data_IF_839522251185
#
_entry.id   IF_839522251185
#
_cell.length_a   1.000
_cell.length_b   1.000
_cell.length_c   1.000
_cell.angle_alpha   90.00
_cell.angle_beta   90.00
_cell.angle_gamma   90.00
#
_symmetry.space_group_name_H-M   'P 1'
#
loop_
_entity.id
_entity.type
_entity.pdbx_description
1 polymer ?
#
# COMPACT_ATOMS: atom_id res chain seq x y z
N UNK A 1 -78.65 18.01 33.24
CA UNK A 1 -78.03 19.06 32.18
C UNK A 1 -77.34 19.41 32.80
N UNK A 2 -75.88 19.13 32.07
CA UNK A 2 -74.70 19.18 32.44
C UNK A 2 -74.74 20.24 31.84
N UNK A 3 -73.49 21.46 31.47
CA UNK A 3 -73.43 22.39 31.13
C UNK A 3 -71.84 22.38 30.28
N UNK A 4 -71.76 22.88 29.30
CA UNK A 4 -70.55 22.85 28.78
C UNK A 4 -68.99 22.68 29.30
N UNK A 5 -69.16 23.38 30.38
CA UNK A 5 -68.08 23.48 31.53
C UNK A 5 -67.57 22.52 31.99
N UNK A 6 -68.40 21.35 32.55
CA UNK A 6 -68.35 19.92 33.02
C UNK A 6 -68.02 18.82 31.90
N UNK A 7 -67.99 19.60 30.80
CA UNK A 7 -67.04 18.63 29.54
C UNK A 7 -65.47 18.89 29.14
N UNK A 8 -65.25 20.32 29.19
CA UNK A 8 -64.06 20.80 29.86
C UNK A 8 -63.18 20.52 30.94
N UNK A 9 -63.74 20.05 32.22
CA UNK A 9 -63.25 19.74 33.48
C UNK A 9 -62.92 17.68 32.97
N UNK A 10 -63.82 17.11 32.04
CA UNK A 10 -63.80 15.72 32.00
C UNK A 10 -62.39 15.51 31.00
N UNK A 11 -62.34 16.39 30.26
CA UNK A 11 -61.02 16.70 29.58
C UNK A 11 -59.86 16.62 29.81
N UNK A 12 -60.17 17.82 30.98
CA UNK A 12 -58.33 18.39 32.07
C UNK A 12 -58.22 16.70 32.94
N UNK A 13 -58.79 15.74 33.09
CA UNK A 13 -58.69 15.23 34.36
C UNK A 13 -57.22 13.54 33.14
N UNK A 14 -57.97 13.89 31.77
CA UNK A 14 -57.45 12.80 31.21
C UNK A 14 -56.10 12.72 30.71
N UNK A 15 -55.39 14.16 30.96
CA UNK A 15 -54.13 15.14 30.25
C UNK A 15 -53.27 14.74 31.94
N UNK A 16 -53.62 14.25 32.98
CA UNK A 16 -52.47 14.25 33.74
C UNK A 16 -52.29 13.04 34.42
N UNK A 17 -52.67 12.18 33.52
CA UNK A 17 -52.12 10.60 34.02
C UNK A 17 -50.99 10.56 33.20
N UNK A 18 -50.60 10.58 32.57
CA UNK A 18 -49.41 10.21 31.80
C UNK A 18 -47.64 11.25 31.60
N UNK A 19 -47.59 11.40 33.03
CA UNK A 19 -45.91 11.73 33.21
C UNK A 19 -45.01 11.02 33.38
N UNK A 20 -43.64 10.38 33.02
CA UNK A 20 -42.83 9.83 33.43
C UNK A 20 -41.93 10.17 34.41
N UNK A 21 -41.23 10.25 35.30
CA UNK A 21 -40.75 10.41 36.16
C UNK A 21 -39.19 10.74 35.72
N UNK A 22 -38.28 11.47 36.00
CA UNK A 22 -36.93 11.44 35.81
C UNK A 22 -35.95 10.90 36.74
N UNK A 23 -34.81 10.19 36.15
CA UNK A 23 -33.93 10.20 36.91
C UNK A 23 -32.83 9.72 36.45
N UNK A 24 -31.34 10.53 36.51
CA UNK A 24 -30.03 10.24 36.16
C UNK A 24 -29.48 9.95 34.63
N UNK A 25 -28.79 11.72 34.45
CA UNK A 25 -27.70 11.50 33.32
C UNK A 25 -26.35 10.82 33.32
N UNK A 26 -25.10 10.65 32.63
CA UNK A 26 -24.98 11.58 31.48
C UNK A 26 -24.17 11.35 30.35
N UNK A 27 -23.52 12.14 30.10
CA UNK A 27 -23.26 13.34 28.94
C UNK A 27 -23.20 13.70 27.77
N UNK A 28 -23.77 14.79 27.01
CA UNK A 28 -22.88 15.50 26.14
C UNK A 28 -23.59 16.16 24.87
N UNK A 29 -23.62 17.21 24.63
CA UNK A 29 -23.64 17.81 23.31
C UNK A 29 -24.56 17.77 22.08
N UNK A 30 -25.61 17.65 22.23
CA UNK A 30 -26.37 18.39 20.94
C UNK A 30 -27.50 19.46 21.65
N UNK A 31 -27.81 20.47 21.76
CA UNK A 31 -28.93 21.01 22.89
C UNK A 31 -30.33 21.14 21.50
N UNK A 32 -30.99 20.24 21.50
CA UNK A 32 -32.16 20.03 20.57
C UNK A 32 -33.89 19.51 21.53
N UNK A 33 -33.09 20.39 23.07
CA UNK A 33 -34.42 19.24 24.22
C UNK A 33 -35.17 20.87 24.68
N UNK A 34 -36.31 21.64 24.25
CA UNK A 34 -36.70 22.52 25.40
C UNK A 34 -37.26 23.23 24.25
N UNK A 35 -38.40 22.73 23.06
CA UNK A 35 -39.48 23.14 22.90
C UNK A 35 -40.53 22.40 22.42
N UNK A 36 -40.48 21.21 23.07
CA UNK A 36 -41.98 20.70 22.76
C UNK A 36 -42.58 20.61 24.39
N UNK A 37 -42.35 21.56 25.29
CA UNK A 37 -43.01 21.64 26.50
C UNK A 37 -43.81 22.33 26.06
N UNK A 38 -44.07 23.09 25.27
CA UNK A 38 -44.87 24.67 25.53
C UNK A 38 -45.39 24.91 24.63
N UNK A 39 -46.07 24.53 24.14
CA UNK A 39 -47.46 24.87 22.53
C UNK A 39 -48.80 23.69 23.29
N UNK A 40 -49.02 23.74 23.99
CA UNK A 40 -50.46 23.24 24.39
C UNK A 40 -51.18 24.61 23.30
N UNK A 41 -51.29 24.13 22.08
CA UNK A 41 -52.41 24.50 21.34
C UNK A 41 -54.26 24.09 22.19
N UNK A 42 -54.06 25.35 23.03
CA UNK A 42 -55.69 25.34 23.72
C UNK A 42 -56.69 24.60 22.36
N UNK A 43 -56.87 23.84 22.73
CA UNK A 43 -58.75 23.73 21.93
C UNK A 43 -59.49 24.56 22.54
N UNK A 44 -59.37 25.91 23.44
CA UNK A 44 -60.18 26.55 23.81
C UNK A 44 -60.47 27.76 22.38
N UNK A 45 -60.15 27.85 21.40
CA UNK A 45 -60.70 28.75 20.27
C UNK A 45 -61.16 28.43 19.11
N UNK A 46 -62.57 27.97 19.63
CA UNK A 46 -63.58 28.23 18.43
C UNK A 46 -64.32 29.48 18.55
N UNK A 47 -63.97 30.31 17.79
CA UNK A 47 -64.99 31.46 17.84
C UNK A 47 -65.65 31.53 18.05
N UNK A 48 -66.05 31.97 19.44
CA UNK A 48 -67.80 32.48 20.12
C UNK A 48 -68.37 33.62 19.31
N UNK A 49 -68.85 32.87 18.03
CA UNK A 49 -70.13 33.64 17.11
C UNK A 49 -70.94 33.28 18.19
N UNK A 50 -71.39 34.10 19.28
CA UNK A 50 -72.69 34.79 19.59
C UNK A 50 -74.01 34.30 18.67
N UNK A 51 -74.37 33.30 18.68
CA UNK A 51 -75.48 33.33 17.65
C UNK A 51 -75.72 31.35 17.92
N UNK A 52 -76.76 30.61 18.66
CA UNK A 52 -77.42 29.31 18.89
C UNK A 52 -77.04 28.66 17.64
N UNK A 53 -75.50 28.02 16.91
CA UNK A 53 -76.38 26.86 16.09
C UNK A 53 -76.41 25.31 16.21
N UNK A 54 -77.79 25.78 16.54
CA UNK A 54 -78.78 24.42 17.12
C UNK A 54 -78.81 23.62 15.55
N UNK A 55 -77.72 23.53 15.30
CA UNK A 55 -77.51 22.59 13.43
C UNK A 55 -76.41 21.80 13.21
N UNK A 56 -77.17 20.79 12.07
CA UNK A 56 -75.89 19.79 11.97
C UNK A 56 -74.46 20.25 11.79
N UNK A 57 -73.02 19.83 12.57
CA UNK A 57 -72.00 20.32 11.99
C UNK A 57 -71.73 20.42 10.39
N UNK A 58 -71.39 20.86 9.56
CA UNK A 58 -71.25 21.22 8.10
C UNK A 58 -70.01 19.92 8.03
N UNK A 59 -70.45 19.12 7.41
CA UNK A 59 -69.15 18.01 6.77
C UNK A 59 -67.81 19.48 6.40
N UNK A 60 -67.59 20.58 6.23
CA UNK A 60 -66.32 21.33 5.91
C UNK A 60 -65.74 22.03 7.02
N UNK A 61 -66.67 21.81 8.21
CA UNK A 61 -66.47 22.42 9.71
C UNK A 61 -65.55 21.36 10.62
N UNK A 62 -66.14 20.14 10.30
CA UNK A 62 -65.56 18.77 11.06
C UNK A 62 -64.15 18.58 10.36
N UNK A 63 -63.81 18.31 8.82
CA UNK A 63 -62.80 18.31 8.33
C UNK A 63 -61.76 19.41 8.41
N UNK A 64 -61.98 20.36 8.61
CA UNK A 64 -61.02 21.75 8.94
C UNK A 64 -60.80 21.12 10.56
N UNK A 65 -61.56 20.91 11.21
CA UNK A 65 -60.77 20.58 12.88
C UNK A 65 -59.85 19.18 12.93
N UNK A 66 -60.26 18.48 11.97
CA UNK A 66 -59.85 17.12 12.13
C UNK A 66 -58.02 17.76 11.49
N UNK A 67 -58.22 18.30 10.21
CA UNK A 67 -57.01 18.36 9.96
C UNK A 67 -55.72 19.28 10.39
N UNK A 68 -56.88 20.32 11.33
CA UNK A 68 -55.67 21.01 12.34
C UNK A 68 -55.48 20.21 13.39
N UNK A 69 -55.81 19.09 14.14
CA UNK A 69 -55.44 17.93 14.70
C UNK A 69 -54.20 17.59 14.23
N UNK A 70 -54.36 17.12 12.84
CA UNK A 70 -53.37 16.16 12.61
C UNK A 70 -52.11 16.68 11.57
N UNK A 71 -52.34 18.51 11.58
CA UNK A 71 -51.29 18.69 10.97
C UNK A 71 -50.21 19.01 11.76
N UNK A 72 -50.01 19.00 13.02
CA UNK A 72 -48.21 19.42 13.78
C UNK A 72 -47.69 17.93 13.63
N UNK A 73 -48.67 16.71 13.75
CA UNK A 73 -47.62 15.32 13.43
C UNK A 73 -47.30 15.48 12.01
N UNK A 74 -47.96 15.73 10.56
CA UNK A 74 -47.27 16.05 9.38
C UNK A 74 -46.17 16.86 9.93
N UNK A 75 -46.24 17.90 10.64
CA UNK A 75 -45.04 18.53 10.23
C UNK A 75 -44.09 17.57 10.96
N UNK A 76 -43.81 17.20 12.04
CA UNK A 76 -43.65 16.14 12.63
C UNK A 76 -42.58 15.06 11.31
N UNK A 77 -43.09 14.35 10.92
CA UNK A 77 -43.21 13.58 10.08
C UNK A 77 -42.13 14.17 8.55
N UNK A 78 -42.70 15.62 8.50
CA UNK A 78 -42.20 16.29 7.18
C UNK A 78 -40.87 16.46 7.82
N UNK A 79 -40.39 17.18 8.93
CA UNK A 79 -38.90 17.03 9.96
C UNK A 79 -38.01 15.77 9.95
N UNK A 80 -38.53 14.70 10.01
CA UNK A 80 -38.20 13.68 10.29
C UNK A 80 -37.95 12.94 8.50
N UNK A 81 -38.29 13.32 7.47
CA UNK A 81 -37.73 13.30 5.85
C UNK A 81 -37.26 13.61 5.59
N UNK A 82 -36.71 14.47 6.21
CA UNK A 82 -36.35 16.29 5.66
C UNK A 82 -34.98 16.17 6.31
N UNK A 83 -34.75 15.70 7.56
CA UNK A 83 -33.89 15.59 8.97
C UNK A 83 -32.81 14.67 7.91
N UNK A 84 -31.14 15.00 7.67
CA UNK A 84 -30.15 14.24 7.17
C UNK A 84 -29.32 13.74 8.31
N UNK A 85 -29.71 12.43 9.11
CA UNK A 85 -29.18 12.17 10.66
C UNK A 85 -28.45 10.86 10.84
N UNK A 86 -27.56 10.48 11.26
CA UNK A 86 -26.95 9.15 11.16
C UNK A 86 -27.24 8.38 12.07
N UNK A 87 -28.49 8.80 13.23
CA UNK A 87 -29.00 7.87 14.12
C UNK A 87 -30.02 7.07 13.49
N UNK A 88 -30.53 5.80 13.17
CA UNK A 88 -30.92 4.57 12.72
C UNK A 88 -32.07 4.84 13.91
N UNK A 89 -31.83 3.99 14.75
CA UNK A 89 -33.29 3.33 15.91
C UNK A 89 -33.83 4.71 16.31
N UNK A 90 -33.11 5.75 16.53
CA UNK A 90 -33.77 6.86 16.83
C UNK A 90 -35.04 7.45 16.21
N UNK A 91 -34.50 7.78 15.00
CA UNK A 91 -35.14 8.11 13.53
C UNK A 91 -36.75 7.48 13.39
N UNK A 92 -36.04 6.46 12.95
CA UNK A 92 -37.08 5.11 13.38
C UNK A 92 -38.29 4.93 13.61
N UNK A 93 -38.10 4.93 15.17
CA UNK A 93 -38.62 4.90 17.04
C UNK A 93 -39.95 6.08 16.77
N UNK A 94 -38.64 7.45 16.59
CA UNK A 94 -39.44 8.80 16.17
C UNK A 94 -40.50 8.76 15.49
N UNK A 95 -40.25 8.43 13.96
CA UNK A 95 -41.28 7.93 13.14
C UNK A 95 -42.28 7.16 13.49
N UNK A 96 -42.34 5.48 13.81
CA UNK A 96 -43.26 5.26 14.36
C UNK A 96 -43.89 5.65 15.70
N UNK A 97 -43.39 6.30 16.69
CA UNK A 97 -44.24 7.30 17.53
C UNK A 97 -44.95 8.24 17.15
N UNK A 98 -44.51 8.69 16.59
CA UNK A 98 -45.09 10.21 15.53
C UNK A 98 -46.61 9.28 14.99
N UNK A 99 -46.27 8.63 14.35
CA UNK A 99 -47.42 7.83 13.32
C UNK A 99 -48.33 7.26 14.68
N UNK A 100 -48.28 6.64 15.80
CA UNK A 100 -48.80 5.98 16.38
C UNK A 100 -49.76 7.23 17.02
N UNK A 101 -49.22 8.09 17.80
CA UNK A 101 -49.76 9.25 17.86
C UNK A 101 -50.61 9.93 17.23
N UNK A 102 -50.32 9.58 16.08
CA UNK A 102 -51.57 10.32 14.76
C UNK A 102 -52.69 9.72 14.88
N UNK A 103 -52.37 8.17 14.48
CA UNK A 103 -53.16 7.24 14.26
C UNK A 103 -54.53 7.45 15.89
N UNK A 104 -53.64 7.89 17.32
CA UNK A 104 -54.50 7.57 18.53
C UNK A 104 -55.20 8.78 18.47
N UNK A 105 -54.92 9.57 18.33
CA UNK A 105 -55.14 11.41 17.80
C UNK A 105 -56.95 11.09 16.64
N UNK A 106 -56.12 10.75 15.71
CA UNK A 106 -57.34 10.54 14.75
C UNK A 106 -58.25 9.81 15.24
N UNK A 107 -58.33 8.09 15.49
CA UNK A 107 -59.24 7.62 16.48
C UNK A 107 -60.09 8.35 17.39
N UNK A 108 -59.51 8.70 18.22
CA UNK A 108 -60.38 9.51 19.68
C UNK A 108 -61.16 10.56 18.96
N UNK A 109 -60.76 11.25 17.84
CA UNK A 109 -60.94 12.36 17.22
C UNK A 109 -62.79 11.93 16.81
N UNK A 110 -62.52 10.83 15.81
CA UNK A 110 -63.70 10.05 15.11
C UNK A 110 -64.53 9.46 16.07
N UNK A 111 -64.13 8.47 17.34
CA UNK A 111 -64.88 8.06 18.03
C UNK A 111 -65.85 9.55 18.69
N UNK A 112 -65.09 10.79 19.08
CA UNK A 112 -65.70 11.73 19.76
C UNK A 112 -67.13 12.51 18.79
N UNK A 113 -66.89 12.31 17.55
CA UNK A 113 -67.25 12.64 16.29
C UNK A 113 -69.16 12.16 16.07
N UNK A 114 -68.73 11.01 16.03
CA UNK A 114 -69.60 9.70 15.92
C UNK A 114 -70.69 9.85 17.53
N UNK A 115 -69.40 10.04 18.24
CA UNK A 115 -70.64 10.47 19.91
C UNK A 115 -71.37 11.18 19.60
N UNK A 116 -70.88 12.49 19.04
CA UNK A 116 -71.69 14.19 19.05
C UNK A 116 -73.07 13.48 17.96
N UNK A 117 -72.87 13.34 16.90
CA UNK A 117 -73.39 12.85 15.62
C UNK A 117 -74.52 11.76 15.80
N UNK A 118 -74.43 10.76 16.79
CA UNK A 118 -75.28 9.84 18.04
C UNK A 118 -76.08 10.92 18.45
N UNK A 119 -75.82 11.77 19.35
CA UNK A 119 -76.96 12.32 20.15
C UNK A 119 -77.58 13.81 19.13
N UNK A 120 -77.18 13.89 18.15
CA UNK A 120 -78.05 14.43 17.15
C UNK A 120 -78.94 14.08 16.53
N UNK A 121 -79.03 12.85 16.48
CA UNK A 121 -79.34 12.14 15.63
C UNK A 121 -78.98 12.17 14.31
N UNK A 122 -77.98 12.67 13.82
CA UNK A 122 -77.82 12.63 12.51
C UNK A 122 -77.28 11.60 11.86
N UNK A 123 -76.90 11.15 10.28
CA UNK A 123 -76.44 10.02 10.05
C UNK A 123 -75.09 9.88 9.95
N UNK A 124 -74.81 8.66 10.74
CA UNK A 124 -72.75 8.70 10.84
C UNK A 124 -72.73 8.26 9.42
N UNK A 125 -73.36 7.53 8.37
CA UNK A 125 -72.78 7.31 7.07
C UNK A 125 -72.35 8.90 6.62
N UNK A 126 -72.56 9.58 7.07
CA UNK A 126 -71.96 11.29 6.13
C UNK A 126 -70.36 11.65 6.43
N UNK A 127 -69.85 10.74 6.89
CA UNK A 127 -68.41 10.75 7.68
C UNK A 127 -67.76 9.80 7.47
N UNK A 128 -68.40 8.56 7.41
CA UNK A 128 -67.98 7.70 6.95
C UNK A 128 -66.56 7.33 5.77
N UNK A 129 -67.00 7.78 4.90
CA UNK A 129 -66.39 8.13 3.26
C UNK A 129 -64.41 8.70 4.07
N UNK A 130 -65.09 10.07 4.35
CA UNK A 130 -63.42 10.55 5.12
C UNK A 130 -62.83 9.76 5.85
N UNK A 131 -63.51 9.18 6.97
CA UNK A 131 -62.78 8.00 7.86
C UNK A 131 -62.00 6.95 7.12
N UNK A 132 -62.77 6.07 6.19
CA UNK A 132 -61.89 5.37 5.25
C UNK A 132 -60.80 5.69 4.69
N UNK A 133 -60.94 7.18 4.29
CA UNK A 133 -59.59 7.63 2.81
C UNK A 133 -58.81 7.65 4.10
N UNK A 134 -59.22 9.00 5.50
CA UNK A 134 -58.09 8.80 5.93
C UNK A 134 -57.21 7.84 6.49
N UNK A 135 -58.50 6.85 7.45
CA UNK A 135 -57.61 5.85 7.45
C UNK A 135 -56.07 4.82 6.69
N UNK A 136 -56.92 4.86 5.47
CA UNK A 136 -55.88 4.32 4.32
C UNK A 136 -54.92 5.13 4.17
N UNK A 137 -55.08 6.60 4.23
CA UNK A 137 -53.88 7.31 3.87
C UNK A 137 -52.69 7.28 5.03
N UNK A 138 -53.39 7.37 6.13
CA UNK A 138 -52.46 7.19 7.42
C UNK A 138 -51.77 5.73 7.62
N UNK A 139 -52.36 4.80 7.16
CA UNK A 139 -51.49 3.26 6.59
C UNK A 139 -50.75 3.15 5.50
N UNK A 140 -51.00 3.98 4.47
CA UNK A 140 -50.02 4.65 3.39
C UNK A 140 -48.54 4.79 4.20
N UNK A 141 -48.87 6.43 4.51
CA UNK A 141 -47.83 6.75 5.41
C UNK A 141 -47.47 6.23 6.46
N UNK A 142 -47.58 5.24 7.17
CA UNK A 142 -47.29 4.42 7.98
C UNK A 142 -45.89 3.59 7.27
N UNK A 143 -46.75 2.51 6.53
CA UNK A 143 -45.92 1.78 5.84
C UNK A 143 -45.16 2.12 5.10
N UNK A 144 -45.49 2.79 3.48
CA UNK A 144 -44.46 3.20 2.74
C UNK A 144 -43.69 4.32 3.05
N UNK A 145 -44.17 5.20 3.89
CA UNK A 145 -43.37 6.25 4.85
C UNK A 145 -42.06 5.53 5.33
N UNK A 146 -42.32 4.69 5.98
CA UNK A 146 -41.31 4.24 6.99
C UNK A 146 -40.03 3.71 6.12
N UNK A 147 -40.64 3.21 5.23
CA UNK A 147 -39.95 2.44 4.03
C UNK A 147 -38.95 3.73 3.11
N UNK A 148 -39.36 4.90 2.97
CA UNK A 148 -39.16 5.87 1.90
C UNK A 148 -38.02 6.42 3.24
N UNK A 149 -38.39 6.75 4.12
CA UNK A 149 -37.36 7.23 5.17
C UNK A 149 -36.35 6.47 5.14
N UNK A 150 -36.26 5.84 5.60
CA UNK A 150 -35.30 4.52 6.01
C UNK A 150 -34.34 4.52 4.53
N UNK A 151 -34.93 4.30 3.42
CA UNK A 151 -34.30 4.62 2.06
C UNK A 151 -33.28 6.07 2.00
N UNK A 152 -33.80 7.22 1.94
CA UNK A 152 -33.47 8.22 1.78
C UNK A 152 -32.21 8.41 2.55
N UNK A 153 -32.19 8.14 4.00
CA UNK A 153 -31.27 7.84 5.11
C UNK A 153 -30.15 6.97 4.90
N UNK A 154 -30.15 6.01 4.26
CA UNK A 154 -29.68 5.21 3.63
C UNK A 154 -28.51 5.53 2.25
N UNK A 155 -29.20 6.17 1.63
CA UNK A 155 -29.10 6.92 0.11
C UNK A 155 -28.30 8.13 0.64
N UNK A 156 -28.40 8.76 1.79
CA UNK A 156 -27.84 9.80 2.20
C UNK A 156 -26.68 9.33 2.89
N UNK A 157 -26.49 8.51 4.11
CA UNK A 157 -25.53 8.32 4.19
C UNK A 157 -24.28 7.26 3.15
N UNK A 158 -24.84 6.85 2.30
CA UNK A 158 -23.45 6.11 1.11
C UNK A 158 -23.19 7.24 -0.04
N UNK A 159 -24.25 8.45 0.13
CA UNK A 159 -23.65 9.96 -0.22
C UNK A 159 -22.87 9.81 0.19
N UNK A 160 -22.47 10.68 1.52
CA UNK A 160 -21.84 10.97 2.21
C UNK A 160 -20.55 10.28 2.50
N UNK A 161 -19.97 9.34 2.26
CA UNK A 161 -19.33 8.18 3.07
C UNK A 161 -18.39 8.54 1.08
N UNK A 162 -19.40 8.39 -0.07
CA UNK A 162 -18.71 8.62 -1.14
C UNK A 162 -17.92 9.73 -1.35
N UNK A 163 -18.36 10.79 -1.07
CA UNK A 163 -17.67 12.25 -0.94
C UNK A 163 -16.74 12.32 -0.39
N UNK A 164 -17.22 11.57 1.06
CA UNK A 164 -15.42 11.65 2.01
C UNK A 164 -14.83 11.01 1.68
N UNK A 165 -14.99 9.47 0.27
CA UNK A 165 -13.91 8.47 -0.18
C UNK A 165 -13.44 9.05 -1.30
N UNK A 166 -13.75 10.26 -2.25
CA UNK A 166 -13.54 10.98 -3.07
C UNK A 166 -12.78 11.73 -2.57
N UNK A 167 -12.79 13.01 -1.27
CA UNK A 167 -11.79 13.80 -0.58
C UNK A 167 -10.48 13.24 -0.07
N UNK A 168 -10.80 11.85 0.21
CA UNK A 168 -9.48 11.39 0.26
C UNK A 168 -8.59 10.42 -0.06
N UNK A 169 -9.51 10.59 -1.79
CA UNK A 169 -8.59 9.65 -2.92
C UNK A 169 -7.18 9.81 -3.09
N UNK A 170 -7.24 11.36 -3.12
CA UNK A 170 -5.84 12.25 -3.42
C UNK A 170 -4.48 12.01 -2.69
N UNK A 171 -4.85 12.13 -1.65
CA UNK A 171 -3.59 11.68 -0.68
C UNK A 171 -3.19 10.51 -0.80
N UNK A 172 -4.47 9.08 -0.71
CA UNK A 172 -3.96 7.59 -0.57
C UNK A 172 -2.90 7.54 -2.30
N UNK A 173 -3.54 8.04 -3.19
CA UNK A 173 -2.99 7.70 -4.43
C UNK A 173 -1.70 8.19 -4.73
N UNK A 174 -1.43 9.89 -3.77
CA UNK A 174 -0.35 10.43 -3.93
C UNK A 174 0.95 9.29 -3.21
N UNK A 175 0.56 8.77 -2.20
CA UNK A 175 1.27 8.22 -1.03
C UNK A 175 1.65 6.80 -1.57
N UNK A 176 1.20 5.83 -2.68
CA UNK A 176 1.27 4.59 -3.57
C UNK A 176 1.96 5.46 -4.30
N UNK A 177 1.89 5.80 -5.40
CA UNK A 177 2.74 6.67 -6.31
C UNK A 177 4.06 7.21 -6.26
N UNK A 178 4.41 7.58 -5.15
CA UNK A 178 5.33 7.97 -4.92
C UNK A 178 6.54 6.58 -4.46
N UNK A 179 5.75 5.88 -3.48
CA UNK A 179 6.63 4.48 -3.67
C UNK A 179 6.83 3.42 -5.28
N UNK A 180 5.82 3.48 -5.91
CA UNK A 180 5.77 2.94 -7.16
C UNK A 180 7.27 3.92 -7.71
N UNK A 181 7.22 5.14 -7.78
CA UNK A 181 7.82 6.16 -8.80
C UNK A 181 9.56 5.96 -8.24
N UNK A 182 10.18 5.64 -6.21
CA UNK A 182 10.77 5.70 -6.30
C UNK A 182 11.41 4.24 -6.27
N UNK A 183 10.63 3.09 -6.73
CA UNK A 183 11.12 1.95 -6.99
C UNK A 183 11.49 1.86 -8.22
N UNK A 184 10.72 3.04 -8.84
CA UNK A 184 10.85 3.06 -10.78
C UNK A 184 12.25 3.89 -10.61
N UNK A 185 12.51 4.47 -10.39
CA UNK A 185 13.99 5.20 -9.65
C UNK A 185 15.19 4.64 -9.65
N UNK A 186 14.89 3.61 -8.70
CA UNK A 186 15.68 2.53 -8.34
C UNK A 186 16.23 1.86 -9.38
N UNK A 187 15.18 1.24 -10.08
CA UNK A 187 15.08 0.03 -11.42
C UNK A 187 15.78 0.74 -12.52
N UNK A 188 15.78 2.02 -12.87
CA UNK A 188 16.64 2.71 -13.72
C UNK A 188 18.01 2.96 -13.51
N UNK A 189 18.02 3.31 -12.27
CA UNK A 189 19.45 3.37 -11.92
C UNK A 189 19.97 1.95 -11.74
N UNK A 190 19.66 1.04 -11.44
CA UNK A 190 20.31 -0.54 -11.49
C UNK A 190 20.38 -0.48 -12.97
N UNK A 191 19.63 -0.58 -13.73
CA UNK A 191 19.76 -0.45 -16.04
C UNK A 191 20.75 0.55 -15.74
N UNK A 192 20.77 1.37 -15.72
CA UNK A 192 22.25 2.64 -16.19
C UNK A 192 23.39 1.96 -15.34
N UNK A 193 23.49 1.34 -14.09
CA UNK A 193 24.17 1.11 -13.54
C UNK A 193 25.17 -0.05 -14.62
N UNK A 194 24.43 -1.09 -15.14
CA UNK A 194 24.88 -2.63 -15.54
C UNK A 194 25.77 -1.82 -16.97
N UNK A 195 25.15 -0.83 -18.00
CA UNK A 195 25.49 0.15 -18.66
C UNK A 195 27.45 0.46 -18.11
N UNK A 196 27.46 0.80 -17.36
CA UNK A 196 28.62 1.24 -16.71
C UNK A 196 29.74 0.51 -17.30
N UNK A 197 31.13 0.99 -17.18
CA UNK A 197 32.28 0.46 -17.13
C UNK A 197 33.00 0.81 -16.17
N UNK A 198 34.11 -0.30 -15.44
CA UNK A 198 35.11 0.06 -14.16
C UNK A 198 34.19 0.09 -12.88
N UNK A 199 32.86 -0.45 -13.09
CA UNK A 199 32.29 -0.70 -11.35
C UNK A 199 32.74 -1.65 -10.90
N UNK A 200 32.66 -0.91 -9.53
CA UNK A 200 33.26 -2.21 -8.40
C UNK A 200 32.41 -2.63 -7.64
N UNK A 201 32.90 -3.99 -7.14
CA UNK A 201 31.44 -4.70 -6.55
C UNK A 201 30.48 -3.91 -5.24
N UNK A 202 31.12 -3.06 -4.86
CA UNK A 202 30.11 -2.30 -3.70
C UNK A 202 28.99 -1.59 -4.27
N UNK A 203 29.37 -0.71 -5.37
CA UNK A 203 28.26 -0.06 -6.31
C UNK A 203 27.07 -1.04 -6.91
N UNK A 204 27.63 -2.18 -6.92
CA UNK A 204 26.48 -3.42 -7.27
C UNK A 204 25.98 -3.81 -5.80
N UNK A 205 26.57 -4.23 -5.04
CA UNK A 205 26.00 -4.16 -3.60
C UNK A 205 24.76 -3.37 -3.44
N UNK A 206 25.16 -2.15 -3.29
CA UNK A 206 24.48 -1.22 -2.76
C UNK A 206 23.27 -0.58 -3.52
N UNK A 207 23.57 -0.84 -4.69
CA UNK A 207 21.91 -0.67 -6.12
C UNK A 207 21.31 -1.91 -5.49
N UNK A 208 21.56 -2.99 -5.71
CA UNK A 208 20.74 -4.41 -5.18
C UNK A 208 20.46 -4.49 -3.77
N UNK A 209 20.75 -3.85 -2.59
CA UNK A 209 19.78 -3.27 -2.05
C UNK A 209 18.65 -2.12 -1.95
N UNK A 210 19.22 -1.20 -2.87
CA UNK A 210 17.68 -0.24 -2.99
C UNK A 210 16.99 -1.60 -3.83
N UNK A 211 16.98 -2.17 -5.30
CA UNK A 211 16.25 -2.80 -5.58
C UNK A 211 15.68 -3.86 -4.74
N UNK A 212 15.82 -3.92 -3.70
CA UNK A 212 15.68 -5.25 -2.78
C UNK A 212 14.00 -4.15 -1.85
N UNK A 213 14.81 -2.84 -1.45
CA UNK A 213 13.51 -2.09 -1.27
C UNK A 213 12.46 -2.05 -1.91
N UNK A 214 12.77 -1.65 -3.22
CA UNK A 214 11.73 -1.64 -4.54
C UNK A 214 10.84 -2.44 -4.54
N UNK A 215 11.37 -3.76 -4.40
CA UNK A 215 10.42 -5.24 -4.09
C UNK A 215 9.61 -5.05 -3.29
N UNK A 216 10.18 -4.72 -1.89
CA UNK A 216 8.89 -4.54 -0.88
C UNK A 216 8.08 -3.30 -0.86
N UNK A 217 8.22 -2.23 -1.81
CA UNK A 217 7.62 -1.18 -1.80
C UNK A 217 6.12 -1.32 -3.22
N UNK A 218 6.79 -2.45 -3.76
CA UNK A 218 6.31 -2.95 -4.94
C UNK A 218 4.95 -3.79 -4.31
N UNK A 219 5.72 -4.52 -3.87
CA UNK A 219 5.01 -5.38 -3.20
C UNK A 219 3.34 -5.37 -2.19
N UNK A 220 4.06 -4.13 -1.39
CA UNK A 220 3.14 -3.58 -0.69
C UNK A 220 2.27 -2.56 -1.32
N UNK A 221 2.62 -2.19 -2.30
CA UNK A 221 1.30 -0.86 -2.95
C UNK A 221 0.80 -2.16 -3.60
N UNK A 222 1.21 -2.92 -4.56
CA UNK A 222 0.31 -3.79 -5.35
C UNK A 222 -0.78 -4.90 -4.58
N UNK A 223 -0.07 -4.56 -3.22
CA UNK A 223 -1.24 -5.38 -2.09
C UNK A 223 -2.70 -4.42 -1.61
N UNK A 224 -1.96 -3.70 -1.53
CA UNK A 224 -2.79 -2.28 -0.52
C UNK A 224 -3.72 -1.98 -2.16
N UNK A 225 -3.28 -1.47 -3.23
CA UNK A 225 -4.17 -1.30 -4.25
C UNK A 225 -5.27 -2.26 -4.73
N UNK A 226 -5.12 -4.04 -4.26
CA UNK A 226 -6.12 -4.86 -4.67
C UNK A 226 -7.07 -4.85 -3.11
N UNK A 227 -6.43 -4.57 -2.22
CA UNK A 227 -7.49 -4.68 -0.75
C UNK A 227 -8.14 -3.56 -0.89
N UNK A 228 -7.76 -2.38 -1.48
CA UNK A 228 -8.48 -1.30 -1.85
C UNK A 228 -9.41 -1.57 -2.61
N UNK A 229 -8.73 -2.10 -4.03
CA UNK A 229 -10.39 -2.11 -4.76
C UNK A 229 -11.38 -3.57 -4.23
N UNK A 230 -10.70 -4.25 -3.41
CA UNK A 230 -11.80 -5.08 -3.21
C UNK A 230 -12.84 -4.13 -2.02
N UNK A 231 -12.35 -3.52 -0.97
CA UNK A 231 -13.29 -3.08 -0.08
C UNK A 231 -14.14 -1.65 -0.64
N UNK A 232 -13.58 -0.97 -2.03
CA UNK A 232 -14.22 0.00 -2.68
C UNK A 232 -15.52 -1.23 -3.76
N UNK A 233 -15.47 -1.80 -3.93
CA UNK A 233 -16.41 -2.55 -4.96
C UNK A 233 -17.55 -3.74 -3.28
N UNK A 234 -16.70 -3.91 -2.54
CA UNK A 234 -17.73 -4.62 -1.15
C UNK A 234 -18.49 -3.45 -0.89
N UNK A 235 -18.26 -2.41 -0.39
CA UNK A 235 -18.99 -0.95 0.01
C UNK A 235 -19.80 0.14 -0.67
N UNK A 236 -19.53 -0.03 -1.56
CA UNK A 236 -20.21 0.33 -2.85
C UNK A 236 -20.66 -0.32 -4.23
N UNK A 237 -20.30 -1.22 -4.36
CA UNK A 237 -21.14 -1.93 -5.60
C UNK A 237 -20.05 -1.12 -6.56
N UNK A 238 -20.52 -2.60 -7.85
CA UNK A 238 -19.54 -2.39 -9.43
C UNK A 238 -20.37 -1.73 -10.05
N UNK A 239 -21.83 -1.36 -9.56
CA UNK A 239 -23.04 -0.59 -10.58
C UNK A 239 -23.59 0.18 -9.97
N UNK A 240 -23.55 1.58 -10.91
CA UNK A 240 -24.82 2.06 -10.25
C UNK A 240 -26.16 1.63 -10.06
N UNK A 241 -26.60 1.45 -8.48
CA UNK A 241 -27.79 1.55 -8.24
C UNK A 241 -29.07 1.94 -8.65
N UNK A 242 -30.00 0.53 -9.02
CA UNK A 242 -31.59 1.27 -9.16
C UNK A 242 -32.37 1.95 -8.08
N UNK A 243 -32.91 2.89 -8.62
CA UNK A 243 -34.17 3.39 -7.55
C UNK A 243 -34.65 2.33 -7.01
N UNK A 244 -34.89 1.75 -6.05
CA UNK A 244 -35.89 0.82 -5.28
C UNK A 244 -37.34 1.16 -5.75
N UNK A 245 -38.11 0.28 -6.63
CA UNK A 245 -38.89 -0.37 -7.28
C UNK A 245 -40.22 0.73 -6.40
N UNK A 246 -40.27 -0.15 -4.50
CA UNK A 246 -41.09 0.04 -3.96
C UNK A 246 -40.86 1.79 -3.39
N UNK A 247 -40.30 2.48 -3.24
CA UNK A 247 -39.79 3.58 -3.28
C UNK A 247 -40.38 4.88 -4.34
N UNK A 248 -40.04 4.19 -5.70
CA UNK A 248 -40.35 4.71 -6.25
C UNK A 248 -41.85 4.76 -6.96
N UNK A 249 -42.49 3.60 -6.83
CA UNK A 249 -43.80 3.45 -6.83
C UNK A 249 -44.72 4.17 -5.91
N UNK A 250 -44.31 4.45 -4.33
CA UNK A 250 -44.29 5.35 -3.49
C UNK A 250 -44.40 6.90 -3.71
N UNK A 251 -43.47 7.20 -4.29
CA UNK A 251 -43.11 8.79 -4.92
C UNK A 251 -44.09 8.74 -5.78
N UNK A 252 -44.72 7.83 -6.66
CA UNK A 252 -45.55 8.17 -7.65
C UNK A 252 -46.83 8.44 -6.85
N UNK A 253 -47.32 7.34 -6.11
CA UNK A 253 -48.31 7.52 -5.06
C UNK A 253 -48.62 8.99 -4.66
N UNK A 254 -47.50 9.24 -4.03
CA UNK A 254 -47.53 10.35 -3.51
C UNK A 254 -47.50 11.93 -3.53
N UNK A 255 -47.20 11.56 -5.22
CA UNK A 255 -47.11 12.53 -6.28
C UNK A 255 -48.80 12.77 -6.69
N UNK A 256 -49.52 11.81 -6.58
CA UNK A 256 -51.12 11.88 -7.10
C UNK A 256 -52.05 11.56 -5.43
N UNK A 257 -51.55 11.68 -4.39
CA UNK A 257 -52.46 11.91 -3.18
C UNK A 257 -53.86 13.03 -3.33
N UNK A 258 -53.87 14.08 -3.50
CA UNK A 258 -54.53 14.55 -4.42
C UNK A 258 -56.38 14.09 -5.27
N UNK A 259 -55.55 12.87 -5.78
CA UNK A 259 -56.61 11.85 -6.72
C UNK A 259 -56.57 10.96 -6.05
N UNK A 260 -56.49 10.39 -5.19
CA UNK A 260 -56.57 9.03 -4.66
C UNK A 260 -56.96 9.05 -3.15
N UNK A 261 -56.95 9.86 -2.50
CA UNK A 261 -57.58 10.74 -1.81
C UNK A 261 -58.22 11.87 -1.95
N UNK A 262 -59.25 11.85 -2.29
CA UNK A 262 -59.96 13.53 -2.67
C UNK A 262 -60.93 13.94 -1.71
N UNK A 263 -60.99 13.17 -0.48
CA UNK A 263 -61.61 14.12 0.88
C UNK A 263 -60.40 14.27 1.85
N UNK A 264 -58.97 13.99 1.56
CA UNK A 264 -58.42 14.49 2.50
C UNK A 264 -58.31 16.13 2.22
N UNK A 265 -57.98 16.78 3.76
CA UNK A 265 -57.77 18.11 3.39
C UNK A 265 -57.07 18.67 2.76
N UNK A 266 -57.20 20.15 2.50
CA UNK A 266 -55.97 20.96 1.73
C UNK A 266 -54.64 21.56 2.80
N UNK A 267 -54.95 21.08 4.02
CA UNK A 267 -54.11 21.35 5.06
C UNK A 267 -52.95 19.92 5.16
N UNK A 268 -53.34 18.68 5.06
CA UNK A 268 -52.71 17.16 4.76
C UNK A 268 -52.33 17.24 2.98
N UNK A 269 -52.88 17.17 2.25
CA UNK A 269 -52.09 16.81 0.84
C UNK A 269 -51.16 17.41 0.22
N UNK A 270 -50.42 18.81 0.48
CA UNK A 270 -49.72 19.15 0.32
C UNK A 270 -48.08 18.63 1.13
N UNK A 271 -48.01 17.77 1.79
CA UNK A 271 -47.17 17.20 2.89
C UNK A 271 -46.65 15.89 1.40
N UNK A 272 -47.11 14.67 0.80
CA UNK A 272 -46.55 13.71 0.49
C UNK A 272 -46.01 14.10 -0.98
N UNK A 273 -46.49 15.15 -1.36
CA UNK A 273 -45.97 15.64 -2.80
C UNK A 273 -44.56 16.13 -2.84
N UNK A 274 -44.15 16.67 -1.52
CA UNK A 274 -43.12 17.72 -1.15
C UNK A 274 -41.97 16.33 -0.92
N UNK A 275 -42.21 15.01 0.06
CA UNK A 275 -41.55 14.24 0.49
C UNK A 275 -41.01 13.57 -0.91
N UNK A 276 -42.01 13.27 -1.92
CA UNK A 276 -41.62 12.73 -3.22
C UNK A 276 -40.14 13.27 -3.86
N UNK A 277 -40.88 15.02 -4.08
CA UNK A 277 -39.66 15.54 -4.68
C UNK A 277 -38.49 15.64 -3.64
N UNK A 278 -38.60 15.91 -2.48
CA UNK A 278 -36.77 15.76 -1.73
C UNK A 278 -36.33 13.96 -1.73
N UNK A 279 -37.25 13.33 -2.04
CA UNK A 279 -36.78 11.91 -2.27
C UNK A 279 -36.04 11.69 -4.02
N UNK A 280 -36.83 12.56 -4.86
CA UNK A 280 -36.12 12.56 -5.77
C UNK A 280 -34.63 13.23 -6.17
N UNK A 281 -34.85 14.50 -5.36
CA UNK A 281 -33.68 15.57 -5.00
C UNK A 281 -31.86 14.79 -4.34
N UNK A 282 -32.44 14.04 -3.60
CA UNK A 282 -31.40 13.40 -3.26
C UNK A 282 -31.23 12.01 -4.03
N UNK A 283 -31.83 11.08 -4.86
CA UNK A 283 -31.32 10.25 -5.17
C UNK A 283 -30.82 10.85 -6.66
N UNK A 284 -31.13 12.37 -6.96
CA UNK A 284 -29.99 12.79 -8.42
C UNK A 284 -28.99 13.42 -7.35
N UNK A 285 -28.92 13.79 -6.29
CA UNK A 285 -27.63 14.02 -6.26
C UNK A 285 -27.23 12.81 -5.43
N UNK A 286 -27.33 11.77 -5.19
CA UNK A 286 -26.67 10.14 -5.15
C UNK A 286 -26.30 10.13 -6.28
N UNK A 287 -26.73 10.09 -7.57
CA UNK A 287 -26.61 9.62 -9.10
C UNK A 287 -24.86 10.82 -9.28
N UNK A 288 -25.17 12.19 -8.90
CA UNK A 288 -24.05 13.12 -9.38
C UNK A 288 -22.81 12.97 -8.52
N UNK A 289 -22.93 12.48 -7.58
CA UNK A 289 -21.78 12.22 -6.01
C UNK A 289 -21.23 10.43 -7.14
N UNK A 290 -22.33 9.72 -7.36
CA UNK A 290 -21.30 8.42 -7.81
C UNK A 290 -20.94 8.32 -9.15
N UNK A 291 -21.28 9.27 -9.83
CA UNK A 291 -20.54 9.43 -11.41
C UNK A 291 -19.73 10.22 -11.03
N UNK A 292 -19.35 11.16 -9.79
CA UNK A 292 -17.85 11.62 -9.53
C UNK A 292 -16.79 10.77 -9.07
N UNK A 293 -17.28 9.96 -8.55
CA UNK A 293 -16.68 9.07 -7.47
C UNK A 293 -16.24 7.66 -8.80
N UNK A 294 -17.09 7.47 -9.67
CA UNK A 294 -16.52 6.26 -10.63
C UNK A 294 -15.42 6.54 -11.69
N UNK A 295 -15.50 8.18 -11.73
CA UNK A 295 -14.87 9.10 -12.69
C UNK A 295 -13.54 9.19 -11.75
N UNK A 296 -13.32 9.45 -10.56
CA UNK A 296 -12.16 9.07 -9.79
C UNK A 296 -11.32 8.33 -9.54
N UNK A 297 -12.46 7.26 -9.07
CA UNK A 297 -11.67 5.65 -8.93
C UNK A 297 -11.71 5.09 -10.34
N UNK A 298 -12.53 5.42 -11.19
CA UNK A 298 -11.46 4.26 -12.42
C UNK A 298 -9.87 4.21 -12.48
N UNK A 299 -8.89 5.02 -12.09
CA UNK A 299 -7.74 4.17 -12.39
C UNK A 299 -7.63 3.24 -11.91
N UNK A 300 -7.49 3.39 -10.48
CA UNK A 300 -7.67 2.51 -9.46
C UNK A 300 -8.28 1.35 -9.75
N UNK A 301 -9.89 1.45 -10.32
CA UNK A 301 -10.74 0.00 -10.68
C UNK A 301 -9.99 -0.65 -11.49
N UNK A 302 -9.82 -0.28 -12.86
CA UNK A 302 -9.38 -0.37 -14.04
C UNK A 302 -8.26 -0.94 -14.05
N UNK A 303 -7.18 -0.64 -13.01
CA UNK A 303 -5.35 -1.53 -12.72
C UNK A 303 -4.36 -0.42 -12.99
N UNK A 304 -4.87 0.94 -13.56
CA UNK A 304 -4.22 1.67 -14.76
C UNK A 304 -3.79 2.80 -13.84
N UNK A 305 -3.55 3.04 -12.84
CA UNK A 305 -3.11 4.06 -11.94
C UNK A 305 -1.23 4.09 -11.76
N UNK A 306 -0.84 3.19 -12.24
CA UNK A 306 0.39 3.38 -12.47
C UNK A 306 0.82 3.52 -14.00
N UNK A 307 0.02 4.09 -14.97
CA UNK A 307 0.17 3.68 -16.81
C UNK A 307 0.81 4.59 -17.12
N UNK A 308 1.56 6.23 -16.15
CA UNK A 308 2.04 6.92 -16.41
C UNK A 308 3.78 6.72 -16.63
N UNK A 309 4.08 5.61 -15.81
CA UNK A 309 5.43 5.21 -15.11
C UNK A 309 5.38 4.32 -15.92
N UNK A 310 6.83 4.40 -16.82
CA UNK A 310 7.03 3.72 -18.32
C UNK A 310 7.45 2.37 -17.83
N UNK A 311 7.76 1.17 -16.45
CA UNK A 311 8.11 0.35 -16.14
C UNK A 311 7.20 -0.15 -15.79
N UNK A 312 5.95 0.06 -15.39
CA UNK A 312 4.67 -0.41 -14.83
C UNK A 312 3.42 -0.06 -15.60
N UNK A 313 3.69 0.37 -16.45
CA UNK A 313 2.66 0.36 -17.78
C UNK A 313 2.16 -1.12 -18.21
N UNK A 314 0.55 -1.02 -17.79
CA UNK A 314 -0.30 -2.09 -18.26
C UNK A 314 0.20 -3.37 -17.18
N UNK A 315 1.30 -3.34 -16.18
CA UNK A 315 1.15 -3.94 -15.59
C UNK A 315 0.21 -4.26 -14.16
N UNK A 316 -0.73 -5.53 -13.98
CA UNK A 316 -1.40 -5.73 -13.14
C UNK A 316 -0.88 -5.23 -11.75
N UNK A 317 -1.83 -5.29 -10.74
CA UNK A 317 -1.02 -4.47 -9.54
C UNK A 317 -0.56 -5.92 -8.54
N UNK A 318 -1.13 -7.09 -8.99
CA UNK A 318 -0.28 -8.55 -8.42
C UNK A 318 0.82 -8.73 -8.90
N UNK A 319 1.43 -8.14 -10.24
CA UNK A 319 2.52 -8.63 -10.66
C UNK A 319 3.69 -7.16 -10.63
N UNK A 320 3.26 -6.06 -9.89
CA UNK A 320 4.49 -5.25 -9.53
C UNK A 320 5.87 -5.59 -8.70
N UNK A 321 5.87 -6.83 -7.92
CA UNK A 321 6.72 -6.88 -7.23
C UNK A 321 7.57 -8.35 -8.38
N UNK A 322 6.68 -8.32 -9.60
CA UNK A 322 8.15 -9.39 -10.23
C UNK A 322 8.44 -8.26 -11.39
N UNK A 323 8.77 -7.37 -11.99
CA UNK A 323 8.93 -6.36 -12.72
C UNK A 323 10.22 -6.39 -12.60
N UNK A 324 11.06 -6.45 -11.10
CA UNK A 324 12.45 -5.86 -11.21
C UNK A 324 13.19 -6.84 -11.26
N UNK A 325 12.71 -8.35 -11.46
CA UNK A 325 13.68 -9.63 -11.15
C UNK A 325 14.44 -9.49 -12.12
N UNK A 326 14.19 -8.98 -13.53
CA UNK A 326 15.06 -9.18 -14.98
C UNK A 326 15.98 -8.27 -14.18
N UNK A 327 16.42 -6.88 -14.25
CA UNK A 327 17.21 -6.19 -13.49
C UNK A 327 18.04 -6.34 -12.46
N UNK A 328 17.36 -6.93 -11.14
CA UNK A 328 18.21 -7.75 -10.19
C UNK A 328 18.56 -9.05 -10.43
N UNK A 329 18.31 -9.98 -11.69
CA UNK A 329 19.01 -11.13 -12.15
C UNK A 329 20.20 -10.87 -12.48
N UNK A 330 20.16 -9.83 -13.67
CA UNK A 330 21.61 -9.00 -14.21
C UNK A 330 22.33 -8.58 -13.32
N UNK A 331 22.18 -7.57 -12.28
CA UNK A 331 22.64 -7.28 -11.36
C UNK A 331 23.56 -7.81 -10.63
N UNK A 332 22.78 -9.30 -9.92
CA UNK A 332 23.70 -10.40 -9.35
C UNK A 332 24.62 -11.02 -9.99
N UNK A 333 24.05 -11.64 -11.33
CA UNK A 333 25.38 -11.97 -12.37
C UNK A 333 26.39 -10.94 -12.38
N UNK A 334 26.70 -9.44 -12.52
CA UNK A 334 27.33 -8.70 -12.64
C UNK A 334 28.59 -8.64 -11.42
N UNK A 335 28.00 -8.92 -10.12
CA UNK A 335 28.14 -8.71 -9.19
C UNK A 335 29.33 -10.00 -8.88
N UNK A 336 28.95 -11.26 -9.05
CA UNK A 336 29.59 -12.50 -9.54
C UNK A 336 30.95 -12.51 -10.09
N UNK A 337 30.42 -11.87 -11.44
CA UNK A 337 31.71 -11.95 -12.58
C UNK A 337 32.91 -10.67 -11.93
N UNK A 338 32.28 -9.64 -11.73
CA UNK A 338 33.27 -8.47 -10.29
C UNK A 338 33.91 -9.20 -9.31
N UNK A 339 33.08 -10.02 -8.46
CA UNK A 339 34.27 -10.53 -7.48
C UNK A 339 35.49 -12.17 -8.21
N UNK A 340 34.76 -12.47 -9.46
CA UNK A 340 35.64 -13.13 -10.04
C UNK A 340 37.04 -12.57 -10.48
N UNK A 341 36.46 -11.52 -10.80
CA UNK A 341 37.48 -10.64 -11.64
C UNK A 341 38.59 -10.25 -10.47
N UNK A 342 37.85 -9.46 -9.36
CA UNK A 342 39.16 -8.99 -8.49
C UNK A 342 39.62 -10.32 -7.71
N UNK A 343 39.54 -11.52 -7.69
CA UNK A 343 39.69 -12.74 -6.89
C UNK A 343 41.04 -12.83 -7.62
N UNK A 344 40.76 -12.94 -9.49
CA UNK A 344 41.90 -13.38 -10.28
C UNK A 344 42.74 -12.15 -10.12
N UNK A 345 42.88 -11.18 -10.15
CA UNK A 345 43.50 -9.84 -10.26
C UNK A 345 44.60 -10.22 -8.76
N UNK A 346 43.83 -10.80 -7.37
CA UNK A 346 44.46 -10.64 -5.81
C UNK A 346 45.22 -11.87 -6.54
N UNK A 347 44.90 -13.42 -6.91
CA UNK A 347 45.78 -14.06 -7.36
C UNK A 347 47.06 -14.07 -8.04
N UNK A 348 46.95 -13.28 -8.97
CA UNK A 348 47.81 -12.64 -10.36
C UNK A 348 49.04 -11.72 -9.42
N UNK A 349 48.24 -10.63 -8.47
CA UNK A 349 49.90 -9.54 -7.76
C UNK A 349 50.56 -11.04 -6.72
N UNK A 350 49.62 -11.85 -6.50
CA UNK A 350 50.39 -12.83 -5.22
C UNK A 350 51.71 -13.74 -6.12
N UNK A 351 50.81 -14.01 -7.06
CA UNK A 351 52.25 -14.90 -7.53
C UNK A 351 53.28 -13.90 -8.38
N UNK A 352 52.59 -13.06 -8.69
CA UNK A 352 53.99 -11.76 -9.08
C UNK A 352 54.86 -11.78 -7.68
N UNK A 353 53.68 -11.44 -6.62
CA UNK A 353 55.14 -11.16 -5.44
C UNK A 353 55.51 -12.89 -4.86
N UNK A 354 54.76 -13.77 -4.79
CA UNK A 354 55.49 -14.89 -4.65
C UNK A 354 56.93 -15.25 -5.89
N UNK A 355 56.51 -14.44 -6.77
CA UNK A 355 57.81 -15.00 -7.93
C UNK A 355 58.88 -14.07 -8.22
N UNK A 356 58.54 -12.46 -7.19
CA UNK A 356 59.83 -11.75 -6.70
C UNK A 356 60.27 -12.30 -5.75
N UNK A 357 59.76 -12.59 -4.64
CA UNK A 357 60.29 -13.13 -3.89
C UNK A 357 61.35 -14.15 -3.55
N UNK A 358 60.71 -15.33 -4.73
CA UNK A 358 61.63 -16.29 -5.00
C UNK A 358 62.75 -16.24 -5.66
N UNK A 359 62.53 -15.29 -6.76
CA UNK A 359 63.50 -14.85 -7.55
C UNK A 359 64.69 -14.09 -6.77
N UNK A 360 64.53 -13.45 -5.85
CA UNK A 360 65.19 -12.92 -4.72
C UNK A 360 66.26 -13.80 -3.75
N UNK A 361 65.64 -14.99 -3.67
CA UNK A 361 66.48 -15.92 -2.86
C UNK A 361 67.07 -16.77 -3.92
N UNK A 362 66.64 -16.73 -5.00
CA UNK A 362 66.79 -17.39 -6.11
C UNK A 362 68.61 -17.16 -6.95
N UNK A 363 68.89 -15.44 -6.99
CA UNK A 363 69.65 -14.66 -7.42
C UNK A 363 71.20 -15.06 -7.21
N UNK A 364 70.96 -14.99 -5.41
CA UNK A 364 72.65 -15.34 -5.02
C UNK A 364 73.12 -16.21 -5.21
N UNK A 365 71.92 -17.70 -5.26
CA UNK A 365 72.38 -18.83 -5.56
C UNK A 365 72.86 -18.71 -7.21
N UNK A 366 72.20 -18.03 -8.07
CA UNK A 366 72.94 -18.20 -9.56
C UNK A 366 74.01 -17.81 -9.47
N UNK A 367 74.50 -16.53 -8.90
CA UNK A 367 75.81 -16.05 -8.68
C UNK A 367 76.49 -16.70 -8.04
N UNK A 368 76.78 -17.08 -7.02
CA UNK A 368 76.78 -18.20 -6.63
C UNK A 368 77.53 -19.29 -7.73
N UNK A 369 76.82 -19.90 -8.02
CA UNK A 369 77.22 -21.35 -9.21
C UNK A 369 78.06 -20.32 -10.48
N UNK A 370 77.41 -19.29 -10.88
CA UNK A 370 77.88 -18.83 -12.19
C UNK A 370 79.67 -18.42 -11.53
N UNK A 371 79.99 -17.70 -10.64
CA UNK A 371 81.25 -17.43 -10.11
C UNK A 371 82.39 -19.03 -9.63
N UNK A 372 81.44 -19.81 -9.18
CA UNK A 372 82.19 -21.12 -8.94
C UNK A 372 82.41 -21.94 -10.37
N UNK A 373 81.07 -22.22 -10.86
CA UNK A 373 81.31 -23.30 -12.48
C UNK A 373 81.03 -22.54 -13.36
N UNK A 374 81.13 -21.49 -13.72
CA UNK A 374 80.76 -20.69 -15.01
C UNK A 374 81.95 -20.23 -16.23
N UNK A 375 81.28 -19.65 -17.19
CA UNK A 375 82.76 -19.86 -17.86
C UNK A 375 84.23 -19.20 -17.31
N UNK A 376 83.83 -18.17 -16.37
CA UNK A 376 85.29 -17.39 -16.40
C UNK A 376 86.15 -18.47 -15.31
N UNK A 377 85.92 -18.76 -14.48
CA UNK A 377 86.39 -19.85 -13.38
C UNK A 377 86.78 -21.14 -14.33
N UNK A 378 85.59 -21.97 -15.60
CA UNK A 378 86.24 -22.69 -16.25
C UNK A 378 87.39 -22.72 -17.37
N UNK A 379 87.46 -21.21 -17.59
CA UNK A 379 88.31 -20.64 -18.42
C UNK A 379 90.16 -20.32 -17.67
N UNK A 380 89.79 -20.52 -15.85
CA UNK A 380 91.02 -20.24 -15.78
C UNK A 380 91.50 -21.64 -15.16
N UNK A 381 90.86 -22.42 -15.08
CA UNK A 381 91.03 -23.84 -15.06
C UNK A 381 91.34 -24.18 -15.90
N UNK A 382 91.09 -24.05 -17.39
CA UNK A 382 91.89 -24.47 -18.49
C UNK A 382 92.93 -23.79 -19.07
N UNK A 383 93.08 -22.75 -18.53
CA UNK A 383 94.36 -21.82 -18.35
C UNK A 383 95.54 -22.51 -17.71
N UNK A 384 95.27 -22.90 -16.50
CA UNK A 384 95.87 -23.51 -15.33
C UNK A 384 96.50 -24.96 -16.10
N UNK A 385 95.45 -25.39 -16.60
CA UNK A 385 96.23 -27.15 -17.22
C UNK A 385 96.70 -26.56 -18.44
N UNK A 386 96.87 -25.51 -19.53
CA UNK A 386 97.50 -25.92 -20.00
C UNK A 386 98.86 -25.45 -20.15
N UNK A 387 99.10 -24.31 -18.85
CA UNK A 387 100.21 -23.52 -18.93
C UNK A 387 101.06 -24.21 -17.57
N UNK A 388 101.34 -25.90 -17.87
CA UNK A 388 101.83 -27.06 -16.89
C UNK A 388 103.45 -26.71 -16.55
N UNK A 389 104.11 -26.11 -17.39
CA UNK A 389 105.62 -25.89 -17.32
C UNK A 389 106.42 -24.97 -16.68
N UNK A 390 107.21 -24.64 -15.67
CA UNK A 390 107.60 -23.95 -15.09
C UNK A 390 107.68 -23.50 -13.61
N UNK A 391 108.64 -23.18 -12.50
CA UNK A 391 108.36 -23.01 -11.17
C UNK A 391 107.67 -22.33 -10.85
N UNK A 392 106.69 -21.41 -11.46
CA UNK A 392 105.59 -20.36 -10.87
C UNK A 392 104.12 -20.77 -10.31
N UNK A 393 104.64 -22.62 -10.16
CA UNK A 393 103.12 -23.17 -10.26
C UNK A 393 102.47 -23.14 -8.64
N UNK A 394 102.88 -23.56 -7.70
CA UNK A 394 102.31 -23.55 -6.48
C UNK A 394 101.43 -22.56 -6.42
N UNK A 395 102.02 -20.84 -6.80
CA UNK A 395 101.85 -19.91 -6.37
C UNK A 395 100.37 -19.51 -7.14
N UNK A 396 100.58 -19.88 -8.21
CA UNK A 396 99.52 -19.90 -9.33
C UNK A 396 98.25 -20.73 -9.00
N UNK A 397 98.38 -22.01 -8.48
CA UNK A 397 97.84 -22.83 -7.60
C UNK A 397 97.01 -22.32 -6.73
N UNK A 398 98.09 -22.11 -5.75
CA UNK A 398 96.71 -21.02 -4.34
C UNK A 398 96.14 -20.26 -4.77
N UNK A 399 96.38 -19.08 -5.66
CA UNK A 399 95.90 -18.14 -5.82
C UNK A 399 94.39 -18.20 -6.56
N UNK A 400 94.36 -19.60 -7.25
CA UNK A 400 93.46 -19.55 -7.92
C UNK A 400 92.42 -20.84 -6.83
N UNK A 401 92.77 -21.28 -6.13
CA UNK A 401 92.20 -22.11 -5.17
C UNK A 401 91.68 -21.14 -4.30
N UNK A 402 92.26 -20.21 -3.71
CA UNK A 402 91.61 -19.03 -3.08
C UNK A 402 90.74 -18.19 -3.51
N UNK A 403 90.40 -18.27 -4.97
CA UNK A 403 89.35 -17.98 -5.46
C UNK A 403 88.88 -18.82 -5.88
N UNK A 404 88.49 -19.96 -5.54
CA UNK A 404 87.63 -20.46 -5.43
C UNK A 404 86.54 -21.03 -4.02
N UNK A 405 85.55 -20.18 -3.61
CA UNK A 405 85.37 -20.17 -2.40
C UNK A 405 84.86 -21.78 -2.43
N UNK A 406 84.59 -22.87 -2.96
CA UNK A 406 84.07 -23.92 -2.64
C UNK A 406 85.04 -24.96 -2.03
N UNK A 407 84.52 -25.11 -0.61
CA UNK A 407 85.77 -25.99 -0.05
C UNK A 407 86.21 -27.44 -0.60
N UNK A 408 84.97 -28.27 -1.08
CA UNK A 408 85.26 -29.24 -1.47
C UNK A 408 86.69 -29.24 -2.96
N UNK A 409 85.75 -28.31 -3.78
CA UNK A 409 87.59 -27.97 -4.69
C UNK A 409 88.54 -27.20 -4.27
N UNK A 410 88.71 -26.13 -3.32
CA UNK A 410 89.63 -25.93 -2.88
C UNK A 410 90.32 -26.95 -1.98
N UNK A 411 89.97 -28.08 -1.26
CA UNK A 411 90.46 -29.14 -1.02
C UNK A 411 91.29 -29.95 -2.06
N UNK A 412 90.60 -30.51 -3.40
CA UNK A 412 90.83 -30.88 -4.38
C UNK A 412 92.07 -30.22 -5.22
N UNK A 413 91.89 -28.96 -5.20
CA UNK A 413 92.79 -27.88 -5.62
C UNK A 413 94.27 -27.80 -4.84
N UNK A 414 93.94 -27.90 -3.89
CA UNK A 414 95.47 -28.42 -2.51
C UNK A 414 96.18 -29.47 -2.61
N UNK A 415 95.34 -30.36 -2.99
CA UNK A 415 95.62 -32.02 -2.75
C UNK A 415 96.54 -32.07 -4.13
N UNK A 416 96.28 -31.65 -5.35
CA UNK A 416 96.83 -31.45 -6.27
C UNK A 416 97.90 -30.81 -7.13
N UNK A 417 97.71 -29.74 -5.88
CA UNK A 417 99.64 -29.12 -5.63
C UNK A 417 100.36 -29.88 -5.37
N UNK A 418 100.40 -30.68 -4.47
CA UNK A 418 100.83 -31.98 -3.55
C UNK A 418 101.30 -33.12 -4.36
N UNK A 419 100.73 -33.84 -5.70
CA UNK A 419 101.21 -34.30 -6.18
C UNK A 419 101.81 -34.09 -7.49
N UNK A 420 102.81 -35.00 -7.79
CA UNK A 420 103.73 -35.40 -8.60
C UNK A 420 103.46 -34.92 -9.95
N UNK A 421 104.29 -34.24 -10.82
CA UNK A 421 103.63 -33.42 -11.98
C UNK A 421 103.52 -34.61 -13.25
N UNK A 422 102.04 -34.21 -13.43
CA UNK A 422 101.33 -34.84 -14.62
C UNK A 422 100.20 -35.63 -14.84
N UNK A 423 100.39 -36.46 -13.84
CA UNK A 423 98.53 -37.06 -13.69
C UNK A 423 97.56 -36.46 -12.63
N UNK A 424 98.44 -35.38 -11.97
CA UNK A 424 97.34 -34.46 -11.22
C UNK A 424 96.87 -33.86 -12.07
N UNK A 425 97.32 -33.24 -13.50
CA UNK A 425 96.37 -32.27 -13.76
C UNK A 425 95.09 -33.20 -14.51
N UNK A 426 94.89 -34.02 -15.57
CA UNK A 426 93.91 -34.71 -16.09
C UNK A 426 93.33 -34.85 -14.43
N UNK A 427 93.41 -35.51 -12.82
CA UNK A 427 92.70 -35.47 -12.27
C UNK A 427 92.02 -34.66 -11.71
N UNK A 428 92.40 -33.58 -11.45
CA UNK A 428 91.73 -32.09 -11.31
C UNK A 428 90.67 -31.56 -12.29
N UNK A 429 91.46 -31.85 -13.53
CA UNK A 429 90.13 -31.76 -14.74
C UNK A 429 89.35 -32.66 -14.42
N UNK A 430 89.30 -33.57 -14.64
CA UNK A 430 88.28 -34.78 -14.31
C UNK A 430 87.40 -34.53 -12.94
N UNK A 431 88.22 -34.12 -11.88
CA UNK A 431 87.05 -33.81 -10.67
C UNK A 431 86.23 -32.69 -10.77
N UNK A 432 86.76 -31.71 -11.28
CA UNK A 432 85.80 -30.52 -11.52
C UNK A 432 85.37 -30.83 -12.56
N UNK A 433 85.23 -31.18 -13.79
CA UNK A 433 84.22 -31.70 -14.77
C UNK A 433 83.04 -32.43 -14.02
N UNK A 434 83.63 -33.53 -13.62
CA UNK A 434 82.24 -33.98 -12.61
C UNK A 434 81.49 -33.57 -11.75
N UNK A 435 82.15 -32.44 -10.90
CA UNK A 435 81.52 -32.05 -10.10
C UNK A 435 80.82 -30.94 -10.28
N UNK A 436 81.17 -29.95 -11.79
CA UNK A 436 80.32 -29.42 -12.89
C UNK A 436 78.81 -29.96 -12.92
N UNK A 437 79.22 -31.61 -13.57
CA UNK A 437 78.01 -32.07 -14.51
C UNK A 437 77.08 -32.19 -13.17
N UNK A 438 77.27 -32.44 -11.87
CA UNK A 438 76.22 -32.85 -10.61
C UNK A 438 75.81 -30.99 -10.42
N UNK A 439 76.69 -30.05 -10.38
CA UNK A 439 76.50 -28.95 -10.29
C UNK A 439 75.27 -28.43 -11.07
N UNK A 440 75.42 -29.11 -12.20
CA UNK A 440 74.71 -28.35 -13.55
C UNK A 440 73.36 -29.03 -13.25
N UNK A 441 73.11 -30.31 -13.33
CA UNK A 441 72.02 -31.50 -13.31
C UNK A 441 71.21 -30.68 -12.41
N UNK A 442 71.72 -30.08 -11.06
CA UNK A 442 71.34 -29.25 -9.71
C UNK A 442 70.33 -27.95 -10.48
N UNK A 443 71.32 -27.47 -10.90
CA UNK A 443 70.97 -25.56 -11.20
C UNK A 443 70.24 -26.02 -12.59
N UNK A 444 70.39 -26.81 -13.67
CA UNK A 444 69.33 -27.09 -14.59
C UNK A 444 67.69 -27.42 -13.94
N UNK A 445 67.79 -28.67 -13.18
CA UNK A 445 66.40 -28.73 -12.35
C UNK A 445 65.70 -27.60 -11.84
N UNK A 446 66.42 -26.41 -11.14
CA UNK A 446 66.36 -25.27 -10.43
C UNK A 446 65.81 -24.07 -11.80
N UNK A 447 66.38 -24.30 -12.69
CA UNK A 447 66.41 -23.16 -13.47
C UNK A 447 65.21 -23.66 -14.67
N UNK A 448 64.77 -24.71 -14.90
CA UNK A 448 63.55 -25.54 -15.53
C UNK A 448 62.24 -24.72 -14.71
N UNK A 449 62.40 -25.25 -13.59
CA UNK A 449 61.59 -24.98 -12.25
C UNK A 449 61.01 -23.68 -12.42
N UNK A 450 62.08 -22.60 -12.34
CA UNK A 450 61.86 -21.31 -12.64
C UNK A 450 61.17 -20.72 -14.10
N UNK A 451 61.91 -21.14 -15.01
CA UNK A 451 61.14 -20.99 -16.65
C UNK A 451 59.77 -21.38 -16.59
N UNK A 452 59.85 -22.76 -15.97
CA UNK A 452 58.02 -23.30 -15.55
C UNK A 452 57.02 -21.83 -15.07
N UNK A 453 57.76 -21.20 -13.81
CA UNK A 453 57.13 -20.45 -13.18
C UNK A 453 56.64 -18.98 -14.23
N UNK A 454 57.83 -18.64 -14.41
CA UNK A 454 58.19 -17.32 -15.38
C UNK A 454 56.77 -17.54 -16.67
N UNK A 455 56.97 -18.79 -17.01
CA UNK A 455 56.06 -18.53 -18.50
C UNK A 455 54.42 -18.71 -18.06
N UNK A 456 54.34 -19.42 -16.83
CA UNK A 456 52.62 -19.24 -16.55
C UNK A 456 52.24 -18.29 -16.51
N UNK A 457 52.96 -16.77 -15.82
CA UNK A 457 52.75 -15.48 -15.22
C UNK A 457 52.91 -15.07 -17.03
N UNK A 458 53.82 -15.29 -18.15
CA UNK A 458 54.21 -14.71 -19.04
C UNK A 458 54.82 -13.69 -19.16
N UNK A 459 55.86 -14.22 -17.97
CA UNK A 459 57.15 -13.47 -18.30
C UNK A 459 58.42 -14.24 -18.83
N UNK A 460 59.31 -13.31 -19.08
CA UNK A 460 60.71 -13.54 -20.18
C UNK A 460 61.54 -14.44 -19.01
N UNK A 461 61.94 -15.80 -19.84
CA UNK A 461 62.81 -16.88 -19.27
C UNK A 461 64.14 -15.97 -18.18
N UNK A 462 64.24 -15.21 -17.58
CA UNK A 462 65.54 -13.84 -17.36
C UNK A 462 65.65 -14.02 -16.17
N UNK A 463 66.92 -13.33 -15.07
CA UNK A 463 67.44 -13.02 -14.13
C UNK A 463 66.51 -11.35 -14.42
N UNK A 464 66.51 -10.36 -15.56
CA UNK A 464 66.45 -9.32 -15.56
C UNK A 464 64.93 -9.13 -15.54
N UNK A 465 64.28 -7.83 -14.77
CA UNK A 465 62.86 -7.94 -14.42
C UNK A 465 62.11 -7.76 -15.82
#
# INVERSE_FOLDING_TARGET
MLTPQRIAAALAATLLLAAPLRGAEPPSKYKFETELGNKETSLATVPDRQGGVTGPMRPAEFMAVASNLQAGAMETLDSLIVTESHNSSEMEERWQQTCRALFHKAATFYDEVERLMAERKEDPARTQPFRDEMRKFMDDIEQNGHACMVWRRRTFTKKFDMEHAIDNYPSFVAAMRNEVKEAQDALLAGQALLSRTGLKVKDVEDQLEKIREACCMLQWSGSLAKERCSKIKEEFGDKTPELDRNVEKTMTDWKAVADRYPNLSRTLSPYPPKWAGKMKDQWDAFLRVRKDFDTTYAPLLEGKLFDDLSLFKGVAYGELNQVPDATKTKLIAKREALKRKTADQAAIQKALEDERRLSAEERPKWREYQDTWGPGPERDLRLLVANVDSASRERQISLIAARIKSPTLSALFSTAARAAVGTASDAIRNAWYKAKEQADAEYNTWWNARVQRRAKLGLKPGWDD
#
